data_IF_774427803573
#
_entry.id   IF_774427803573
#
_cell.length_a   1.000
_cell.length_b   1.000
_cell.length_c   1.000
_cell.angle_alpha   90.00
_cell.angle_beta   90.00
_cell.angle_gamma   90.00
#
_symmetry.space_group_name_H-M   'P 1'
#
loop_
_entity.id
_entity.type
_entity.pdbx_description
1 polymer ?
#
# COMPACT_ATOMS: atom_id res chain seq x y z
N UNK A 1 18.51 -0.83 17.51
CA UNK A 1 19.25 -1.45 16.97
C UNK A 1 17.83 -2.16 15.90
N UNK A 2 17.49 -1.91 14.74
CA UNK A 2 16.19 -2.74 14.10
C UNK A 2 16.50 -3.65 13.31
N UNK A 3 16.84 -5.04 13.69
CA UNK A 3 16.50 -6.15 12.90
C UNK A 3 15.54 -5.99 12.01
N UNK A 4 16.31 -6.11 10.34
CA UNK A 4 15.78 -6.01 9.26
C UNK A 4 15.08 -7.76 9.22
N UNK A 5 13.79 -7.73 8.47
CA UNK A 5 12.66 -9.06 8.24
C UNK A 5 13.40 -9.86 7.48
N UNK A 6 14.84 -9.87 6.81
CA UNK A 6 15.52 -11.28 6.18
C UNK A 6 16.77 -11.39 7.30
N UNK A 7 17.15 -11.01 8.44
CA UNK A 7 18.17 -11.01 9.40
C UNK A 7 17.34 -12.33 10.40
N UNK A 8 15.88 -11.80 10.42
CA UNK A 8 15.51 -12.60 11.62
C UNK A 8 15.46 -14.34 11.86
N UNK A 9 15.45 -15.02 10.11
CA UNK A 9 16.02 -16.28 10.46
C UNK A 9 17.06 -17.30 10.27
N UNK A 10 17.85 -15.89 10.58
CA UNK A 10 19.63 -16.01 10.77
C UNK A 10 20.03 -15.99 12.35
N UNK A 11 19.08 -15.16 13.00
CA UNK A 11 19.27 -15.05 14.45
C UNK A 11 18.24 -15.96 15.32
N UNK A 12 16.97 -16.61 14.69
CA UNK A 12 16.19 -17.53 15.23
C UNK A 12 17.14 -18.86 14.59
N UNK A 13 18.36 -19.26 14.17
CA UNK A 13 18.98 -20.51 13.53
C UNK A 13 20.14 -20.19 14.80
N UNK A 14 20.65 -19.35 15.14
CA UNK A 14 21.72 -19.32 16.00
C UNK A 14 21.54 -19.16 17.61
N UNK A 15 22.11 -20.35 17.87
CA UNK A 15 21.87 -21.04 19.52
C UNK A 15 22.33 -19.80 20.95
N UNK A 16 23.16 -18.87 20.30
CA UNK A 16 23.74 -17.85 20.68
C UNK A 16 22.53 -16.54 21.11
N UNK A 17 21.62 -16.89 20.55
CA UNK A 17 20.52 -15.43 20.63
C UNK A 17 19.12 -16.51 21.30
N UNK A 18 18.22 -15.64 21.47
CA UNK A 18 16.82 -15.85 22.34
C UNK A 18 16.27 -14.95 21.36
N UNK A 19 15.06 -15.44 20.41
CA UNK A 19 14.43 -14.79 19.52
C UNK A 19 12.84 -14.62 19.96
N UNK A 20 12.49 -13.08 20.95
CA UNK A 20 10.88 -13.26 20.69
C UNK A 20 10.22 -12.06 20.08
N UNK A 21 9.34 -12.48 19.57
CA UNK A 21 8.37 -12.09 18.31
C UNK A 21 6.86 -11.50 18.98
N UNK A 22 6.06 -10.66 18.58
CA UNK A 22 4.99 -10.03 18.85
C UNK A 22 4.57 -9.24 17.85
N UNK A 23 3.70 -8.80 17.31
CA UNK A 23 2.88 -7.94 16.79
C UNK A 23 2.84 -6.62 17.24
N UNK A 24 3.17 -5.74 16.28
CA UNK A 24 3.08 -4.77 16.29
C UNK A 24 1.95 -3.51 16.20
N UNK A 25 1.97 -2.37 16.12
CA UNK A 25 1.61 -1.29 16.18
C UNK A 25 1.56 -0.38 14.88
N UNK A 26 2.20 -1.01 14.01
CA UNK A 26 2.74 -0.48 12.84
C UNK A 26 1.80 -1.11 11.59
N UNK A 27 1.58 -0.29 10.91
CA UNK A 27 0.85 -0.54 9.60
C UNK A 27 1.70 0.43 7.95
N UNK A 28 1.62 -0.74 7.08
CA UNK A 28 2.25 -0.02 6.17
C UNK A 28 0.73 -0.17 5.26
N UNK A 29 0.88 0.91 3.92
CA UNK A 29 -0.65 1.36 3.14
C UNK A 29 -0.28 1.97 1.92
N UNK A 30 -0.69 1.74 0.95
CA UNK A 30 -1.04 2.55 -0.09
C UNK A 30 -2.10 3.51 0.00
N UNK A 31 -1.66 4.92 0.28
CA UNK A 31 -2.93 5.96 0.19
C UNK A 31 -2.75 6.50 -1.32
N UNK A 32 -4.05 6.61 -1.42
CA UNK A 32 -4.62 7.68 -2.85
C UNK A 32 -5.48 8.91 -2.12
N UNK A 33 -4.49 10.23 -3.02
CA UNK A 33 -4.98 11.04 -3.07
C UNK A 33 -6.42 11.40 -3.90
N UNK A 34 -7.42 11.49 -2.97
CA UNK A 34 -9.19 11.52 -3.13
C UNK A 34 -9.05 12.98 -4.15
N UNK A 35 -8.47 13.85 -3.83
CA UNK A 35 -8.91 15.04 -4.84
C UNK A 35 -8.41 14.55 -6.14
N UNK A 36 -7.91 13.66 -6.31
CA UNK A 36 -7.75 13.32 -7.90
C UNK A 36 -8.69 12.58 -8.35
N UNK A 37 -9.05 13.28 -9.40
CA UNK A 37 -10.85 12.08 -9.94
C UNK A 37 -10.47 10.69 -10.18
N UNK A 38 -9.32 10.56 -10.76
CA UNK A 38 -9.31 8.84 -10.89
C UNK A 38 -9.11 8.07 -10.06
N UNK A 39 -9.11 8.84 -8.66
CA UNK A 39 -9.22 7.74 -7.26
C UNK A 39 -10.39 8.30 -6.58
N UNK A 40 -11.56 8.68 -7.05
CA UNK A 40 -12.71 9.32 -6.34
C UNK A 40 -13.68 7.94 -6.24
N UNK A 41 -13.76 7.13 -7.34
CA UNK A 41 -14.73 5.91 -7.59
C UNK A 41 -13.98 5.24 -6.31
N UNK A 42 -15.09 4.34 -5.62
CA UNK A 42 -14.71 3.11 -4.63
C UNK A 42 -14.11 1.91 -5.24
N UNK A 43 -15.25 1.96 -6.29
CA UNK A 43 -14.21 0.74 -7.29
C UNK A 43 -13.33 0.82 -8.11
N UNK A 44 -12.76 1.83 -8.56
CA UNK A 44 -11.39 1.68 -8.84
C UNK A 44 -10.27 1.57 -7.75
N UNK A 45 -10.75 2.15 -6.41
CA UNK A 45 -9.59 1.60 -5.31
C UNK A 45 -9.42 0.66 -5.01
N UNK A 46 -10.88 -0.32 -4.98
CA UNK A 46 -10.88 -1.65 -5.09
C UNK A 46 -10.20 -2.61 -6.12
N UNK A 47 -10.47 -2.26 -7.42
CA UNK A 47 -9.60 -2.94 -8.28
C UNK A 47 -7.99 -2.38 -8.14
N UNK A 48 -7.81 -1.31 -7.45
CA UNK A 48 -6.30 -1.55 -7.69
C UNK A 48 -5.84 -2.33 -6.62
N UNK A 49 -6.68 -2.34 -5.21
CA UNK A 49 -5.90 -2.86 -4.54
C UNK A 49 -6.09 -4.61 -4.53
N UNK A 50 -6.87 -5.03 -5.49
CA UNK A 50 -7.20 -6.36 -5.95
C UNK A 50 -5.54 -6.97 -6.75
N UNK A 51 -5.42 -6.12 -8.16
CA UNK A 51 -4.15 -6.27 -8.14
C UNK A 51 -3.15 -5.65 -8.08
N UNK A 52 -3.00 -6.07 -6.83
CA UNK A 52 -1.67 -6.26 -5.87
C UNK A 52 -1.25 -7.77 -4.84
N UNK A 53 -0.45 -8.41 -5.21
CA UNK A 53 -0.39 -9.57 -4.30
C UNK A 53 0.43 -8.98 -3.18
N UNK A 54 -0.37 -9.28 -1.99
CA UNK A 54 0.21 -8.78 -0.81
C UNK A 54 0.68 -10.10 -0.12
N UNK A 55 0.38 -11.32 -0.37
CA UNK A 55 0.79 -12.12 -0.28
C UNK A 55 2.24 -12.59 -0.18
N UNK A 56 2.47 -11.93 -1.75
CA UNK A 56 3.99 -12.02 -2.32
C UNK A 56 4.39 -10.55 -1.77
N UNK A 57 4.21 -9.75 -0.84
CA UNK A 57 4.34 -8.75 0.02
C UNK A 57 5.04 -9.40 1.64
N UNK A 58 4.02 -10.23 1.63
CA UNK A 58 4.28 -10.79 3.14
C UNK A 58 5.78 -11.69 3.14
N UNK A 59 5.66 -12.58 1.82
CA UNK A 59 6.53 -14.05 2.03
C UNK A 59 7.88 -13.07 1.52
N UNK A 60 8.27 -12.50 0.25
CA UNK A 60 9.54 -11.82 0.07
C UNK A 60 10.00 -10.62 0.28
N UNK A 61 9.14 -9.53 0.91
CA UNK A 61 9.64 -8.18 1.59
C UNK A 61 9.86 -8.59 2.93
N UNK A 62 8.79 -8.98 3.49
CA UNK A 62 8.73 -9.44 5.04
C UNK A 62 9.01 -10.29 5.64
N UNK A 63 9.42 -11.44 4.60
CA UNK A 63 9.83 -12.63 5.37
C UNK A 63 9.40 -13.51 5.97
N UNK A 64 7.68 -13.33 6.01
CA UNK A 64 6.90 -14.15 6.87
C UNK A 64 6.62 -12.85 7.95
N UNK A 65 7.40 -11.77 8.41
CA UNK A 65 7.80 -11.57 9.55
C UNK A 65 6.37 -10.29 9.93
N UNK A 66 5.37 -10.63 9.09
CA UNK A 66 4.31 -9.32 9.31
C UNK A 66 3.08 -10.17 8.95
N UNK A 67 1.79 -9.21 8.56
CA UNK A 67 0.13 -9.93 9.10
C UNK A 67 -0.32 -9.31 7.50
N UNK A 68 -1.51 -9.67 7.19
CA UNK A 68 -1.92 -8.50 6.34
C UNK A 68 -3.13 -7.95 7.18
N UNK A 69 -3.35 -6.60 7.18
CA UNK A 69 -4.03 -5.96 8.12
C UNK A 69 -5.59 -5.36 7.10
N UNK A 70 -6.63 -5.31 7.56
CA UNK A 70 -8.19 -5.06 6.93
C UNK A 70 -8.65 -3.66 6.89
N UNK A 71 -7.51 -2.94 8.38
CA UNK A 71 -7.80 -1.56 8.53
C UNK A 71 -7.26 -1.06 9.68
N UNK A 72 -7.08 0.33 10.40
CA UNK A 72 -5.73 1.03 10.68
C UNK A 72 -5.55 0.47 12.40
N UNK A 73 -6.87 -0.13 12.79
CA UNK A 73 -6.29 -1.17 14.25
C UNK A 73 -5.47 -1.87 13.72
N UNK A 74 -4.73 -2.80 14.93
CA UNK A 74 -3.91 -3.34 15.00
C UNK A 74 -4.39 -4.80 15.38
N UNK A 75 -4.26 -6.32 14.92
CA UNK A 75 -5.03 -7.08 15.08
C UNK A 75 -5.39 -8.12 16.47
N UNK A 76 -4.56 -6.93 17.55
CA UNK A 76 -4.23 -8.11 18.58
C UNK A 76 -4.93 -6.90 19.76
N UNK A 77 -5.80 -6.01 19.14
CA UNK A 77 -6.47 -5.09 19.99
C UNK A 77 -8.06 -5.67 19.67
N UNK A 78 -9.25 -4.98 21.06
CA UNK A 78 -10.21 -5.54 20.82
C UNK A 78 -11.41 -4.39 19.70
N UNK A 79 -10.59 -3.29 19.13
CA UNK A 79 -10.75 -2.79 18.18
C UNK A 79 -10.60 -3.26 16.75
N UNK A 80 -9.86 -4.27 15.94
CA UNK A 80 -10.35 -4.75 15.27
C UNK A 80 -10.87 -5.22 14.50
N UNK A 81 -11.53 -5.26 13.71
CA UNK A 81 -12.66 -6.09 12.89
C UNK A 81 -12.27 -7.95 12.47
N UNK A 82 -12.20 -7.91 13.28
CA UNK A 82 -12.06 -9.72 12.81
C UNK A 82 -12.71 -10.54 11.64
N UNK A 83 -14.32 -9.93 11.21
CA UNK A 83 -15.07 -9.86 10.51
C UNK A 83 -14.81 -9.83 8.58
N UNK A 84 -14.34 -8.35 9.10
CA UNK A 84 -13.90 -7.89 7.92
C UNK A 84 -12.54 -9.03 7.02
N UNK A 85 -13.14 -9.35 5.52
CA UNK A 85 -12.06 -10.20 4.95
C UNK A 85 -10.98 -9.48 4.19
N UNK A 86 -10.16 -9.07 4.29
CA UNK A 86 -9.50 -9.02 3.05
C UNK A 86 -9.78 -8.27 1.36
N UNK A 87 -9.72 -7.76 0.95
CA UNK A 87 -9.60 -7.85 -0.96
C UNK A 87 -8.45 -9.24 -1.33
N UNK A 88 -9.10 -9.80 -2.18
CA UNK A 88 -8.81 -11.06 -2.73
C UNK A 88 -7.75 -10.40 -3.39
N UNK A 89 -6.59 -11.18 -3.93
CA UNK A 89 -5.47 -10.68 -4.77
C UNK A 89 -6.58 -11.45 -6.05
N UNK A 90 -6.78 -10.86 -7.06
CA UNK A 90 -7.82 -10.74 -8.23
C UNK A 90 -7.40 -10.06 -9.45
N UNK A 91 -6.38 -10.04 -10.18
CA UNK A 91 -6.41 -9.21 -11.41
C UNK A 91 -7.15 -9.12 -12.04
N UNK A 92 -7.84 -10.57 -12.77
CA UNK A 92 -8.78 -10.64 -13.51
C UNK A 92 -10.19 -10.16 -13.68
N UNK A 93 -10.67 -10.13 -12.08
CA UNK A 93 -11.78 -9.22 -11.55
C UNK A 93 -11.52 -7.41 -11.57
N UNK A 94 -10.49 -7.62 -11.23
CA UNK A 94 -9.82 -5.69 -11.18
C UNK A 94 -10.13 -5.26 -12.84
N UNK A 95 -9.29 -6.21 -13.31
CA UNK A 95 -9.25 -5.86 -15.03
C UNK A 95 -11.00 -5.89 -15.17
N UNK A 96 -12.04 -6.43 -14.81
CA UNK A 96 -13.18 -6.86 -15.33
C UNK A 96 -13.97 -5.87 -14.40
N UNK A 97 -13.92 -5.22 -13.33
CA UNK A 97 -14.18 -4.07 -13.02
C UNK A 97 -13.70 -2.53 -13.36
N UNK A 98 -12.92 -2.70 -13.71
CA UNK A 98 -12.04 -1.55 -14.71
C UNK A 98 -12.71 -1.25 -16.19
N UNK A 99 -13.01 -1.87 -16.70
CA UNK A 99 -13.87 -2.27 -17.77
C UNK A 99 -15.36 -1.83 -17.98
N UNK A 100 -16.07 -2.16 -16.48
CA UNK A 100 -17.70 -1.91 -16.76
C UNK A 100 -17.70 -0.70 -16.07
N UNK A 101 -16.26 0.03 -15.51
CA UNK A 101 -16.32 1.66 -15.45
C UNK A 101 -15.96 2.33 -16.56
N UNK A 102 -15.74 1.88 -17.81
CA UNK A 102 -15.53 2.06 -19.39
C UNK A 102 -14.06 2.81 -19.50
N UNK A 103 -13.03 1.92 -18.74
CA UNK A 103 -11.99 1.87 -19.40
C UNK A 103 -11.25 0.78 -19.89
N UNK A 104 -11.13 0.79 -21.12
CA UNK A 104 -10.67 -0.18 -22.33
C UNK A 104 -8.99 0.12 -22.48
N UNK A 105 -8.43 -0.94 -23.45
CA UNK A 105 -7.12 -1.16 -23.72
C UNK A 105 -7.25 -0.53 -24.57
N UNK A 106 -6.20 0.77 -25.27
CA UNK A 106 -5.80 1.10 -26.33
C UNK A 106 -4.72 0.59 -26.82
N UNK A 107 -4.39 0.77 -28.31
CA UNK A 107 -3.50 0.13 -29.28
C UNK A 107 -1.96 -0.35 -28.56
N UNK A 108 -1.42 0.56 -27.71
CA UNK A 108 -0.44 0.41 -26.96
C UNK A 108 -0.47 0.04 -25.54
N UNK A 109 -1.87 -1.17 -25.27
CA UNK A 109 -2.17 -1.49 -24.54
C UNK A 109 -2.22 -1.21 -22.95
N UNK A 110 -2.12 0.40 -22.95
CA UNK A 110 -2.65 1.17 -22.15
C UNK A 110 -4.23 0.91 -21.29
N UNK A 111 -4.34 0.77 -20.50
CA UNK A 111 -6.38 1.36 -20.02
C UNK A 111 -6.38 2.86 -20.41
N UNK A 112 -7.50 3.27 -21.00
CA UNK A 112 -8.01 4.49 -21.34
C UNK A 112 -9.40 4.47 -21.43
N UNK A 113 -10.39 6.03 -21.22
CA UNK A 113 -11.59 6.43 -20.94
C UNK A 113 -11.53 7.66 -21.44
N UNK A 114 -12.06 8.25 -22.23
CA UNK A 114 -12.33 9.32 -23.04
C UNK A 114 -11.01 9.95 -23.30
N UNK A 115 -10.43 9.45 -23.91
CA UNK A 115 -9.16 10.23 -24.57
C UNK A 115 -8.23 10.15 -23.48
N UNK A 116 -8.12 9.54 -22.24
CA UNK A 116 -6.99 9.92 -20.83
C UNK A 116 -6.55 8.47 -20.78
N UNK A 117 -5.71 8.40 -20.75
CA UNK A 117 -4.72 6.84 -20.32
C UNK A 117 -4.48 7.09 -18.56
N UNK A 118 -5.11 5.93 -18.47
CA UNK A 118 -5.03 5.39 -16.81
C UNK A 118 -3.38 6.00 -16.47
N UNK A 119 -2.96 6.44 -16.01
CA UNK A 119 -1.26 7.42 -15.63
C UNK A 119 -1.98 8.33 -14.09
N UNK A 120 -0.57 7.11 -13.32
CA UNK A 120 -0.71 8.15 -11.97
C UNK A 120 0.75 8.38 -11.42
N UNK A 121 1.24 9.07 -10.47
CA UNK A 121 2.85 8.34 -10.03
C UNK A 121 2.47 8.09 -8.67
N UNK A 122 3.19 7.00 -8.41
CA UNK A 122 3.32 6.65 -6.58
C UNK A 122 4.42 6.84 -6.39
N UNK A 123 4.44 7.36 -5.00
CA UNK A 123 5.63 7.91 -4.56
C UNK A 123 5.84 7.33 -3.16
N UNK A 124 7.40 7.38 -2.71
CA UNK A 124 7.62 7.19 -1.49
C UNK A 124 8.73 7.93 -1.06
N UNK A 125 9.40 7.53 0.13
CA UNK A 125 10.60 8.18 0.87
C UNK A 125 11.98 7.07 0.56
N UNK A 126 12.97 7.26 0.42
CA UNK A 126 14.50 7.00 0.57
C UNK A 126 14.51 6.39 2.01
N UNK A 127 15.41 5.23 2.03
CA UNK A 127 16.45 4.72 3.08
C UNK A 127 15.02 3.84 3.81
N UNK A 128 14.05 3.59 3.02
CA UNK A 128 12.80 2.41 3.42
C UNK A 128 12.66 1.68 2.12
N UNK A 129 13.99 -0.02 2.37
CA UNK A 129 13.81 -0.71 1.40
C UNK A 129 12.40 -1.66 1.69
N UNK A 130 11.74 -1.46 2.49
CA UNK A 130 9.97 -2.36 2.46
C UNK A 130 9.29 -1.37 1.74
N UNK A 131 9.02 -0.57 2.11
CA UNK A 131 7.96 0.33 1.41
C UNK A 131 8.66 0.77 -0.40
N UNK A 132 9.83 1.41 -0.53
CA UNK A 132 10.71 0.97 -2.08
C UNK A 132 10.14 -0.39 -2.28
N UNK A 133 10.09 -1.60 -1.94
CA UNK A 133 9.80 -3.16 -2.68
C UNK A 133 8.11 -3.11 -3.08
N UNK A 134 7.50 -2.92 -1.74
CA UNK A 134 6.27 -2.67 -1.85
C UNK A 134 5.62 -2.04 -3.36
N UNK A 135 5.90 -0.58 -3.21
CA UNK A 135 5.94 0.53 -4.44
C UNK A 135 6.05 -0.52 -6.08
N UNK A 136 7.17 -1.20 -5.89
CA UNK A 136 7.75 -1.80 -6.87
C UNK A 136 6.45 -3.17 -7.38
N UNK A 137 6.37 -3.88 -6.20
CA UNK A 137 5.48 -4.70 -6.42
C UNK A 137 3.71 -4.02 -7.02
N UNK A 138 3.54 -3.38 -6.19
CA UNK A 138 2.34 -2.48 -6.88
C UNK A 138 2.42 -1.98 -8.21
N UNK A 139 3.56 -1.16 -8.80
CA UNK A 139 3.33 -1.07 -9.88
C UNK A 139 3.26 -2.00 -10.59
N UNK A 140 4.22 -3.23 -10.62
CA UNK A 140 3.78 -4.47 -11.35
C UNK A 140 2.67 -5.07 -11.72
N UNK A 141 1.97 -5.11 -10.74
CA UNK A 141 0.55 -5.53 -10.41
C UNK A 141 -0.25 -5.13 -11.16
N UNK A 142 -0.02 -3.49 -11.14
CA UNK A 142 -1.24 -2.60 -12.03
C UNK A 142 -0.66 -2.46 -13.58
N UNK A 143 1.06 -2.56 -13.94
CA UNK A 143 1.19 -2.40 -15.50
C UNK A 143 0.67 -3.77 -15.78
N UNK A 144 0.45 -5.23 -15.27
CA UNK A 144 -0.09 -6.20 -15.79
C UNK A 144 -1.83 -6.30 -16.43
N UNK A 145 -2.91 -4.97 -15.55
CA UNK A 145 -3.89 -4.68 -15.48
C UNK A 145 -4.07 -3.22 -17.23
N UNK A 146 -2.82 -2.72 -17.24
CA UNK A 146 -2.57 -1.88 -18.31
C UNK A 146 -2.63 -0.16 -17.83
N UNK A 147 -2.13 -0.31 -16.60
CA UNK A 147 -1.74 1.05 -15.76
C UNK A 147 -0.50 1.58 -15.92
N UNK A 148 -0.54 2.85 -16.03
CA UNK A 148 1.01 3.32 -16.25
C UNK A 148 0.99 4.05 -14.97
N UNK A 149 1.95 3.24 -14.03
CA UNK A 149 2.08 4.27 -13.07
C UNK A 149 3.54 4.24 -12.55
N UNK A 150 3.72 5.55 -12.54
CA UNK A 150 5.16 6.16 -12.69
C UNK A 150 5.33 6.39 -10.86
N UNK A 151 6.99 5.68 -11.05
CA UNK A 151 7.30 5.53 -9.42
C UNK A 151 8.25 6.62 -9.19
N UNK A 152 8.75 7.43 -7.78
CA UNK A 152 9.39 8.18 -7.71
C UNK A 152 9.60 8.01 -5.98
N UNK A 153 11.03 8.19 -6.04
CA UNK A 153 11.39 7.72 -4.00
C UNK A 153 12.45 9.68 -4.09
N UNK A 154 12.27 9.71 -2.68
CA UNK A 154 12.27 11.16 -2.22
C UNK A 154 12.86 11.25 -0.67
N UNK A 155 13.93 12.20 -0.83
CA UNK A 155 14.51 12.19 0.58
C UNK A 155 13.52 12.22 1.80
N UNK A 156 13.46 12.28 2.86
CA UNK A 156 12.27 11.86 3.74
C UNK A 156 11.68 13.34 3.71
N UNK A 157 12.91 14.21 4.22
CA UNK A 157 11.88 15.43 4.34
C UNK A 157 11.68 16.65 3.28
N UNK A 158 12.54 16.16 2.35
CA UNK A 158 11.44 16.79 0.97
C UNK A 158 10.17 16.25 0.65
N UNK A 159 10.32 14.45 0.78
CA UNK A 159 9.01 14.17 0.93
C UNK A 159 7.88 14.17 1.86
N UNK A 160 8.30 14.46 2.82
CA UNK A 160 7.13 14.99 3.95
C UNK A 160 6.28 16.51 3.56
N UNK A 161 7.86 17.50 2.93
CA UNK A 161 7.39 18.54 2.99
C UNK A 161 6.75 19.17 1.73
N UNK A 162 6.93 18.60 0.72
CA UNK A 162 6.60 19.40 -0.62
C UNK A 162 5.65 18.40 -1.21
N UNK A 163 5.49 17.32 -0.82
CA UNK A 163 4.55 15.73 -1.07
C UNK A 163 3.40 15.93 -0.21
N UNK A 164 3.93 15.32 0.79
CA UNK A 164 2.99 14.74 1.68
C UNK A 164 2.05 15.76 2.38
N UNK A 165 2.51 16.81 3.20
CA UNK A 165 1.80 17.89 3.80
C UNK A 165 1.55 18.88 3.14
N UNK A 166 1.69 19.05 1.70
CA UNK A 166 1.01 20.09 0.63
C UNK A 166 -0.15 19.45 -0.18
N UNK A 167 -0.53 17.44 -0.12
CA UNK A 167 -0.69 16.89 -0.96
C UNK A 167 -0.79 16.81 -2.55
N UNK A 168 0.12 16.93 -2.47
CA UNK A 168 1.14 17.48 -3.84
C UNK A 168 1.64 15.59 -4.45
N UNK A 169 0.60 14.70 -4.51
CA UNK A 169 0.77 13.64 -4.87
C UNK A 169 -0.61 12.73 -5.44
N UNK A 170 -0.34 11.99 -6.03
CA UNK A 170 -1.49 11.06 -7.04
C UNK A 170 -1.68 9.43 -6.01
N UNK A 171 -0.68 9.18 -5.18
CA UNK A 171 -0.78 7.96 -4.54
C UNK A 171 0.65 8.01 -3.55
N UNK A 172 0.36 7.39 -2.63
CA UNK A 172 1.96 7.50 -1.80
C UNK A 172 2.07 5.86 -1.02
N UNK A 173 3.02 5.29 -0.57
CA UNK A 173 3.77 4.11 0.10
C UNK A 173 4.13 4.99 1.34
N UNK A 174 3.18 4.46 2.33
CA UNK A 174 3.84 4.96 3.71
C UNK A 174 3.51 3.85 4.68
N UNK A 175 3.83 4.19 6.04
CA UNK A 175 3.47 3.51 7.10
C UNK A 175 2.97 4.46 8.10
N UNK A 176 1.93 4.06 9.24
CA UNK A 176 1.69 4.39 10.24
C UNK A 176 1.64 3.88 11.54
N UNK A 177 2.16 4.44 12.75
CA UNK A 177 1.93 4.00 14.15
C UNK A 177 1.22 3.99 15.03
N UNK A 178 0.32 3.27 15.29
CA UNK A 178 -0.71 3.37 16.11
C UNK A 178 -0.29 3.49 17.74
N UNK A 179 -0.97 4.81 18.30
CA UNK A 179 -0.89 3.99 19.72
C UNK A 179 -1.73 2.90 20.48
N UNK A 180 -1.51 2.83 21.64
CA UNK A 180 -2.19 1.67 22.34
C UNK A 180 -4.22 2.09 22.38
N UNK A 181 -4.10 3.82 22.76
CA UNK A 181 -4.89 4.40 22.52
C UNK A 181 -5.78 4.47 20.96
N UNK A 182 -6.90 4.03 20.68
CA UNK A 182 -7.82 4.01 19.52
C UNK A 182 -7.89 4.96 18.62
N UNK A 183 -7.30 6.49 19.64
CA UNK A 183 -8.10 7.69 18.51
C UNK A 183 -7.32 7.93 17.78
N UNK A 184 -8.26 7.62 16.41
CA UNK A 184 -8.06 7.95 15.19
C UNK A 184 -8.34 9.36 14.36
N UNK A 185 -8.75 10.57 15.26
CA UNK A 185 -9.24 11.80 15.01
C UNK A 185 -8.18 12.13 14.16
N UNK A 186 -6.68 12.55 14.38
CA UNK A 186 -6.03 13.03 13.97
C UNK A 186 -5.85 12.59 12.23
N UNK A 187 -5.90 11.08 12.12
CA UNK A 187 -5.94 10.90 10.79
C UNK A 187 -7.18 10.54 10.00
N UNK A 188 -8.07 10.16 10.49
CA UNK A 188 -9.23 9.62 10.03
C UNK A 188 -10.46 10.26 9.92
N UNK A 189 -10.30 11.73 10.91
CA UNK A 189 -11.67 12.74 11.20
C UNK A 189 -11.64 12.96 9.86
N UNK A 190 -12.90 12.97 9.35
CA UNK A 190 -13.03 14.30 8.22
C UNK A 190 -12.90 15.88 8.07
N UNK A 191 -12.38 16.31 9.47
CA UNK A 191 -11.72 17.91 9.52
C UNK A 191 -10.56 17.80 9.66
N UNK A 192 -9.61 16.52 9.57
CA UNK A 192 -8.06 16.84 9.08
C UNK A 192 -8.07 16.75 7.52
N UNK A 193 -8.81 17.05 6.83
CA UNK A 193 -8.65 16.79 5.48
C UNK A 193 -8.28 18.02 5.16
#
# INVERSE_FOLDING_TARGET
YNVQPHQVARFKKDDKYQSFSSLGYFFAYIGYNLRNPLFSSLEVRRALGMAIDIDQIIQYVLYEEGERVTGPYAKMTDWYDQETQPLPYNPDEALKILRGLGWKKNTEGFLEKNGRVFEFNLITNAGNPIRKNILTIAQNGWRKLGIKCNTQVFEWAVFLKDFVNTFNFDAVVLGWSMGIDPDLYQIWHSSQT
#
